data_IF_735067802952
#
_entry.id   IF_735067802952
#
_cell.length_a   1.000
_cell.length_b   1.000
_cell.length_c   1.000
_cell.angle_alpha   90.00
_cell.angle_beta   90.00
_cell.angle_gamma   90.00
#
_symmetry.space_group_name_H-M   'P 1'
#
loop_
_entity.id
_entity.type
_entity.pdbx_description
1 polymer ?
#
# COMPACT_ATOMS: atom_id res chain seq x y z
N UNK A 1 20.56 -2.58 3.30
CA UNK A 1 19.36 -3.21 3.43
C UNK A 1 20.81 -4.82 4.08
N UNK A 2 19.79 -4.90 5.52
CA UNK A 2 20.24 -6.15 6.39
C UNK A 2 20.30 -7.50 5.47
N UNK A 3 20.82 -8.25 6.15
CA UNK A 3 21.43 -9.96 5.75
C UNK A 3 20.05 -10.56 6.22
N UNK A 4 19.05 -9.93 6.85
CA UNK A 4 17.47 -10.33 7.19
C UNK A 4 16.99 -10.20 6.03
N UNK A 5 16.65 -8.66 5.64
CA UNK A 5 16.19 -8.41 4.47
C UNK A 5 16.63 -8.97 3.34
N UNK A 6 17.54 -9.39 2.77
CA UNK A 6 18.08 -9.77 1.72
C UNK A 6 17.77 -11.54 1.54
N UNK A 7 17.54 -11.96 2.61
CA UNK A 7 16.84 -13.32 2.82
C UNK A 7 15.33 -13.19 2.24
N UNK A 8 14.59 -12.09 3.14
CA UNK A 8 13.45 -12.55 2.65
C UNK A 8 12.93 -11.39 1.34
N UNK A 9 13.92 -11.40 0.45
CA UNK A 9 13.88 -10.79 -0.73
C UNK A 9 13.95 -12.15 -1.97
N UNK A 10 14.82 -13.13 -0.99
CA UNK A 10 15.60 -14.02 -1.97
C UNK A 10 14.02 -14.87 -1.68
N UNK A 11 13.84 -15.11 -0.73
CA UNK A 11 12.48 -15.95 -0.77
C UNK A 11 11.12 -15.61 -1.22
N UNK A 12 10.80 -14.40 -1.30
CA UNK A 12 9.96 -13.70 -1.82
C UNK A 12 10.09 -13.62 -3.83
N UNK A 13 11.46 -13.48 -4.39
CA UNK A 13 11.54 -14.17 -5.76
C UNK A 13 11.07 -15.51 -5.94
N UNK A 14 11.72 -16.05 -5.05
CA UNK A 14 11.63 -17.66 -5.88
C UNK A 14 10.04 -17.88 -5.59
N UNK A 15 9.12 -17.27 -4.39
CA UNK A 15 7.70 -17.07 -4.19
C UNK A 15 7.45 -16.88 -5.65
N UNK A 16 7.80 -15.57 -6.44
CA UNK A 16 6.90 -14.97 -7.35
C UNK A 16 6.91 -15.78 -9.02
N UNK A 17 8.36 -16.54 -8.52
CA UNK A 17 8.93 -17.66 -9.80
C UNK A 17 7.93 -18.65 -9.94
N UNK A 18 7.54 -19.33 -8.50
CA UNK A 18 6.82 -20.42 -8.81
C UNK A 18 5.08 -20.22 -8.48
N UNK A 19 4.93 -19.51 -8.00
CA UNK A 19 3.35 -19.34 -7.71
C UNK A 19 2.45 -18.33 -8.75
N UNK A 20 1.21 -19.48 -8.30
CA UNK A 20 0.25 -18.99 -9.48
C UNK A 20 -0.79 -18.17 -8.71
N UNK A 21 -0.75 -16.42 -8.72
CA UNK A 21 -1.99 -16.15 -7.66
C UNK A 21 -3.13 -16.24 -9.07
N UNK A 22 -4.39 -15.88 -7.96
CA UNK A 22 -5.61 -16.12 -8.85
C UNK A 22 -5.57 -14.26 -8.73
N UNK A 23 -5.78 -13.44 -9.95
CA UNK A 23 -6.08 -12.75 -9.59
C UNK A 23 -7.43 -11.89 -9.78
N UNK A 24 -8.04 -10.91 -8.77
CA UNK A 24 -9.09 -10.32 -8.91
C UNK A 24 -8.78 -9.32 -9.30
N UNK A 25 -9.85 -9.25 -10.53
CA UNK A 25 -9.66 -7.74 -11.31
C UNK A 25 -10.93 -6.38 -10.52
N UNK A 26 -12.04 -6.98 -9.47
CA UNK A 26 -12.94 -6.35 -8.98
C UNK A 26 -13.41 -6.76 -7.59
N UNK A 27 -13.61 -6.08 -6.60
CA UNK A 27 -13.40 -5.92 -4.83
C UNK A 27 -14.19 -4.70 -4.51
N UNK A 28 -15.19 -5.37 -3.55
CA UNK A 28 -15.83 -4.60 -2.91
C UNK A 28 -14.95 -3.32 -2.04
N UNK A 29 -15.55 -2.27 -1.98
CA UNK A 29 -15.69 -0.67 -1.23
C UNK A 29 -16.17 -0.81 -0.50
N UNK A 30 -15.63 -0.18 0.89
CA UNK A 30 -16.80 0.80 1.49
C UNK A 30 -17.99 1.86 0.77
N UNK A 31 -19.04 1.74 1.14
CA UNK A 31 -19.55 3.22 0.51
C UNK A 31 -18.93 4.88 1.41
N UNK A 32 -18.69 5.53 0.33
CA UNK A 32 -17.60 6.98 1.06
C UNK A 32 -18.97 8.02 1.36
N UNK A 33 -18.74 8.20 2.57
CA UNK A 33 -19.07 9.67 3.29
C UNK A 33 -18.45 10.83 2.67
N UNK A 34 -19.30 12.11 3.26
CA UNK A 34 -19.07 12.77 3.31
C UNK A 34 -17.01 13.45 3.22
N UNK A 35 -16.73 14.39 2.44
CA UNK A 35 -15.31 14.46 2.55
C UNK A 35 -14.35 13.41 2.33
N UNK A 36 -14.84 12.35 1.44
CA UNK A 36 -14.57 11.11 1.34
C UNK A 36 -13.91 10.08 1.81
N UNK A 37 -14.48 10.64 3.73
CA UNK A 37 -14.41 9.45 4.28
C UNK A 37 -15.10 7.91 4.52
N UNK A 38 -14.69 6.78 4.56
CA UNK A 38 -15.51 5.82 4.63
C UNK A 38 -16.60 6.22 5.82
N UNK A 39 -18.39 5.80 5.24
CA UNK A 39 -19.44 5.99 5.85
C UNK A 39 -20.05 5.66 7.07
N UNK A 40 -19.88 4.30 7.30
CA UNK A 40 -20.04 3.43 8.28
C UNK A 40 -19.32 2.37 7.43
N UNK A 41 -18.71 1.50 9.11
CA UNK A 41 -18.13 0.00 8.66
C UNK A 41 -19.06 -0.80 8.89
N UNK A 42 -18.53 -1.68 7.53
CA UNK A 42 -20.09 -2.81 6.85
C UNK A 42 -20.36 -1.39 5.67
N UNK A 43 -20.62 -0.87 5.35
CA UNK A 43 -21.62 -0.39 4.41
C UNK A 43 -20.58 -0.23 3.11
N UNK A 44 -21.71 -1.47 2.27
CA UNK A 44 -20.33 -1.31 1.24
C UNK A 44 -20.99 -0.53 0.18
N UNK A 45 -20.25 -0.08 -1.16
CA UNK A 45 -21.05 0.24 -2.17
C UNK A 45 -21.80 -0.73 -3.11
N UNK A 46 -22.64 -0.50 -3.48
CA UNK A 46 -23.63 -1.59 -4.94
C UNK A 46 -22.77 -2.26 -5.83
N UNK A 47 -21.75 -1.14 -6.51
CA UNK A 47 -21.22 -1.42 -7.23
C UNK A 47 -19.57 -1.22 -6.72
N UNK A 48 -19.11 -2.75 -7.12
CA UNK A 48 -17.71 -3.02 -6.60
C UNK A 48 -16.52 -2.37 -7.64
N UNK A 49 -15.46 -1.55 -7.50
CA UNK A 49 -14.57 -1.25 -7.92
C UNK A 49 -13.81 -2.17 -8.90
N UNK A 50 -13.73 -1.76 -9.75
CA UNK A 50 -12.79 -2.78 -11.03
C UNK A 50 -11.45 -1.95 -11.46
N UNK A 51 -10.65 -2.44 -11.39
CA UNK A 51 -9.47 -2.26 -12.02
C UNK A 51 -9.27 -2.49 -13.55
N UNK A 52 -9.93 -2.76 -14.08
CA UNK A 52 -9.52 -2.78 -15.90
C UNK A 52 -10.39 -1.28 -16.11
N UNK A 53 -11.26 -1.11 -15.63
CA UNK A 53 -12.20 0.10 -15.92
C UNK A 53 -10.79 1.33 -15.82
N UNK A 54 -10.33 1.55 -14.68
CA UNK A 54 -9.56 2.78 -13.72
C UNK A 54 -8.21 2.81 -14.36
N UNK A 55 -7.37 1.43 -14.58
CA UNK A 55 -6.22 1.60 -14.74
C UNK A 55 -5.42 1.53 -16.52
N UNK A 56 -4.22 1.79 -16.21
CA UNK A 56 -3.79 1.63 -17.70
C UNK A 56 -3.14 0.39 -18.14
N UNK A 57 -2.94 0.17 -19.29
CA UNK A 57 -2.79 -1.20 -19.89
C UNK A 57 -1.02 -1.43 -19.52
N UNK A 58 -0.74 -0.55 -18.96
CA UNK A 58 1.11 -0.80 -18.18
C UNK A 58 1.06 -1.52 -16.51
N UNK A 59 0.09 -0.81 -16.21
CA UNK A 59 -0.39 -1.02 -14.86
C UNK A 59 -1.04 -2.17 -14.42
N UNK A 60 -2.13 -2.43 -15.72
CA UNK A 60 -3.12 -4.19 -15.53
C UNK A 60 -2.16 -4.99 -16.09
N UNK A 61 -0.69 -4.63 -16.60
CA UNK A 61 0.32 -6.24 -16.94
C UNK A 61 0.90 -6.22 -15.40
N UNK A 62 1.37 -5.46 -14.60
CA UNK A 62 1.88 -6.18 -13.20
C UNK A 62 1.04 -6.76 -12.35
N UNK A 63 -0.23 -6.54 -12.26
CA UNK A 63 -1.32 -7.21 -11.22
C UNK A 63 -1.62 -8.22 -10.86
N UNK A 64 -0.56 -9.47 -11.48
CA UNK A 64 -0.81 -10.43 -11.61
C UNK A 64 0.75 -10.75 -10.35
N UNK A 65 2.07 -9.90 -11.05
CA UNK A 65 3.01 -9.77 -9.88
C UNK A 65 2.72 -9.22 -8.73
N UNK A 66 1.74 -7.92 -8.54
CA UNK A 66 1.68 -7.32 -7.22
C UNK A 66 0.57 -8.35 -6.61
N UNK A 67 -0.02 -9.39 -7.26
CA UNK A 67 -0.86 -10.17 -6.17
C UNK A 67 0.03 -11.36 -5.94
N UNK A 68 0.98 -11.69 -6.15
CA UNK A 68 2.02 -12.74 -6.14
C UNK A 68 2.33 -12.53 -5.01
N UNK A 69 2.80 -10.66 -4.63
CA UNK A 69 3.86 -10.70 -2.97
C UNK A 69 2.54 -10.13 -1.71
N UNK A 70 1.43 -9.91 -2.81
CA UNK A 70 0.27 -10.26 -1.80
C UNK A 70 0.11 -11.60 -0.73
N UNK A 71 -0.15 -12.62 -1.63
CA UNK A 71 -0.30 -14.13 -1.41
C UNK A 71 1.11 -14.42 -0.59
N UNK A 72 2.01 -13.98 -1.04
CA UNK A 72 3.20 -14.23 -0.03
C UNK A 72 3.48 -13.60 1.42
N UNK A 73 2.68 -12.54 1.53
CA UNK A 73 2.53 -11.79 2.71
C UNK A 73 1.70 -12.15 3.80
N UNK A 74 0.55 -12.71 2.51
CA UNK A 74 -0.73 -13.39 3.14
C UNK A 74 -0.09 -14.91 3.95
N UNK A 75 0.90 -15.93 3.31
CA UNK A 75 1.00 -16.66 3.72
C UNK A 75 2.57 -16.71 4.88
N UNK A 76 3.44 -15.65 4.62
CA UNK A 76 4.31 -14.81 5.86
C UNK A 76 4.13 -14.55 7.01
N UNK A 77 2.76 -13.75 7.06
CA UNK A 77 2.79 -13.02 7.91
C UNK A 77 1.35 -13.00 8.74
N UNK A 78 1.45 -12.76 10.48
CA UNK A 78 0.46 -12.95 10.69
C UNK A 78 -0.83 -11.76 10.82
N UNK A 79 -0.16 -10.56 9.94
CA UNK A 79 -1.39 -9.49 9.39
C UNK A 79 -2.33 -9.79 9.47
N UNK A 80 -3.74 -9.37 9.69
CA UNK A 80 -5.06 -9.05 9.83
C UNK A 80 -5.25 -8.41 8.19
N UNK A 81 -4.58 -7.67 7.50
CA UNK A 81 -4.92 -6.84 6.45
C UNK A 81 -3.66 -6.68 6.20
N UNK A 82 -3.54 -6.46 4.49
CA UNK A 82 -2.48 -5.48 3.41
C UNK A 82 -2.79 -5.68 2.62
N UNK A 83 -2.59 -4.59 1.79
CA UNK A 83 -2.59 -3.65 0.66
C UNK A 83 -1.69 -3.32 0.06
N UNK A 84 -1.18 -3.13 -1.35
CA UNK A 84 -0.43 -2.69 -2.42
C UNK A 84 -0.87 -0.91 -2.71
N UNK A 85 -0.81 -0.17 -3.03
CA UNK A 85 -1.27 0.89 -3.78
C UNK A 85 -0.47 2.34 -4.63
N UNK A 86 -0.89 2.06 -5.99
CA UNK A 86 0.23 2.88 -6.84
C UNK A 86 -0.59 4.58 -6.85
N UNK A 87 0.66 5.03 -6.88
CA UNK A 87 0.46 6.80 -6.75
C UNK A 87 0.30 6.63 -8.38
N UNK A 88 -0.70 7.56 -8.79
CA UNK A 88 -0.66 8.11 -9.96
C UNK A 88 -1.98 9.14 -10.19
N UNK A 89 -2.52 8.89 -11.58
CA UNK A 89 -3.75 10.20 -12.29
C UNK A 89 -4.53 8.99 -12.53
N UNK A 90 -5.64 9.47 -11.82
CA UNK A 90 -6.92 8.25 -12.33
C UNK A 90 -7.48 8.40 -13.83
N UNK A 91 -8.51 8.16 -14.55
CA UNK A 91 -9.09 8.42 -14.89
C UNK A 91 -9.80 9.82 -15.35
N UNK A 92 -10.15 10.97 -14.41
CA UNK A 92 -10.19 12.11 -14.06
C UNK A 92 -9.07 12.86 -14.43
N UNK A 93 -7.56 12.20 -14.16
CA UNK A 93 -6.77 13.13 -14.20
C UNK A 93 -5.84 13.44 -12.97
N UNK A 94 -7.09 13.15 -12.14
CA UNK A 94 -6.78 13.27 -10.36
C UNK A 94 -5.74 13.09 -9.54
N UNK A 95 -4.63 13.32 -8.97
CA UNK A 95 -3.41 12.09 -8.39
C UNK A 95 -4.62 11.89 -7.24
N UNK A 96 -3.93 10.51 -7.48
CA UNK A 96 -4.26 9.14 -5.95
C UNK A 96 -3.31 8.13 -5.97
N UNK A 97 -4.05 7.34 -4.62
CA UNK A 97 -3.11 6.24 -4.34
C UNK A 97 -4.23 5.15 -4.94
N UNK A 98 -4.09 4.50 -5.74
CA UNK A 98 -5.21 3.65 -6.17
C UNK A 98 -4.94 2.10 -5.97
N UNK A 99 -5.21 1.20 -4.96
CA UNK A 99 -5.06 -0.30 -4.73
C UNK A 99 -4.90 -1.00 -5.36
N UNK A 100 -3.76 -1.69 -5.48
CA UNK A 100 -3.63 -2.50 -7.01
C UNK A 100 -4.29 -4.34 -6.82
N UNK A 101 -3.91 -4.64 -5.03
CA UNK A 101 -4.22 -5.72 -4.89
C UNK A 101 -4.06 -5.72 -3.14
N UNK A 102 -4.95 -6.64 -2.36
CA UNK A 102 -4.77 -6.60 -0.74
C UNK A 102 -5.14 -8.06 -0.19
N UNK A 103 -5.25 -8.24 0.51
CA UNK A 103 -6.08 -9.26 1.47
C UNK A 103 -6.69 -8.72 2.60
N UNK A 104 -8.00 -9.27 3.23
CA UNK A 104 -8.17 -8.65 4.47
C UNK A 104 -9.69 -7.91 4.19
N UNK A 105 -10.27 -7.42 5.31
CA UNK A 105 -11.80 -6.65 5.07
C UNK A 105 -12.22 -5.87 4.01
N UNK A 106 -13.18 -5.67 3.18
CA UNK A 106 -12.86 -4.46 2.72
C UNK A 106 -12.74 -2.99 2.96
N UNK A 107 -11.76 -2.39 1.88
CA UNK A 107 -11.25 -0.75 2.27
C UNK A 107 -11.05 -0.33 1.29
N UNK A 108 -11.07 1.51 1.59
CA UNK A 108 -11.03 2.01 0.30
C UNK A 108 -9.95 1.56 -1.38
N UNK A 109 -10.55 2.05 -1.89
CA UNK A 109 -9.92 1.94 -3.25
C UNK A 109 -9.12 2.62 -3.78
N UNK A 110 -9.45 4.18 -3.69
CA UNK A 110 -8.49 5.34 -4.31
C UNK A 110 -8.56 6.14 -2.82
N UNK A 111 -7.45 6.73 -2.18
CA UNK A 111 -7.25 8.10 -1.64
C UNK A 111 -6.71 9.14 -1.97
N UNK A 112 -7.41 10.28 -2.49
CA UNK A 112 -7.08 11.54 -2.82
C UNK A 112 -5.58 11.73 -2.50
N UNK A 113 -4.36 12.21 -3.26
CA UNK A 113 -3.40 12.44 -3.30
C UNK A 113 -3.24 14.02 -2.82
N UNK A 114 -3.97 14.51 -1.76
CA UNK A 114 -3.63 16.05 -1.49
C UNK A 114 -3.13 16.26 -0.05
N UNK A 115 -2.59 17.57 0.65
CA UNK A 115 -2.37 18.11 1.33
C UNK A 115 -3.27 17.89 2.25
N UNK A 116 -4.42 18.65 2.02
CA UNK A 116 -5.67 18.04 2.98
C UNK A 116 -5.91 17.07 3.63
N UNK A 117 -6.17 15.80 2.23
CA UNK A 117 -6.59 14.60 2.76
C UNK A 117 -5.05 13.35 4.16
N UNK A 118 -4.13 14.37 3.34
CA UNK A 118 -3.22 13.86 4.48
C UNK A 118 -2.96 14.26 5.85
N UNK A 119 -3.60 15.57 6.13
CA UNK A 119 -4.01 15.23 8.13
C UNK A 119 -4.31 14.56 8.22
N UNK A 120 -5.38 13.56 7.74
CA UNK A 120 -6.05 12.57 8.44
C UNK A 120 -5.38 11.02 8.14
N UNK A 121 -4.91 11.10 7.14
CA UNK A 121 -4.72 9.96 6.67
C UNK A 121 -2.99 9.50 6.27
N UNK A 122 -2.54 8.26 7.37
CA UNK A 122 -1.11 8.07 7.18
C UNK A 122 -0.80 7.74 5.78
N UNK A 123 -1.75 7.24 5.19
CA UNK A 123 -1.34 6.50 3.47
C UNK A 123 -1.08 7.48 2.74
N UNK A 124 -1.52 8.43 2.53
CA UNK A 124 -1.61 10.22 1.81
C UNK A 124 -0.23 10.50 2.44
N UNK A 125 0.22 10.59 3.97
CA UNK A 125 1.10 11.31 4.59
C UNK A 125 2.56 10.65 3.58
N UNK A 126 2.22 9.04 3.94
CA UNK A 126 3.59 8.16 3.52
C UNK A 126 3.68 8.97 2.79
N UNK A 127 2.96 8.69 1.17
CA UNK A 127 3.03 8.81 -0.20
C UNK A 127 3.18 10.19 -0.76
N UNK A 128 3.12 11.19 0.51
CA UNK A 128 3.38 12.59 0.19
C UNK A 128 4.90 13.56 0.83
N UNK A 129 5.35 12.78 1.44
CA UNK A 129 6.55 12.78 2.08
C UNK A 129 7.31 11.54 2.33
N UNK A 130 7.74 10.75 1.61
CA UNK A 130 8.14 9.59 1.57
C UNK A 130 8.55 8.98 3.26
N UNK A 131 8.10 9.50 4.15
CA UNK A 131 8.49 9.22 5.46
C UNK A 131 8.00 7.95 5.97
N UNK A 132 8.39 6.47 6.68
CA UNK A 132 7.86 5.51 6.90
C UNK A 132 6.34 5.98 7.94
N UNK A 133 5.79 5.09 8.42
CA UNK A 133 4.55 5.46 9.58
C UNK A 133 4.49 4.25 10.09
N UNK A 134 4.71 3.82 11.40
CA UNK A 134 4.75 3.02 12.06
C UNK A 134 3.55 3.40 13.61
N UNK A 135 2.67 2.87 13.66
CA UNK A 135 1.28 2.84 15.29
C UNK A 135 1.46 1.60 15.42
N UNK A 136 2.33 1.63 16.60
CA UNK A 136 2.13 0.29 17.29
C UNK A 136 0.91 0.11 18.20
N UNK A 137 0.57 1.26 18.65
CA UNK A 137 -1.12 1.03 19.11
C UNK A 137 -2.03 2.37 18.82
N UNK A 138 -3.08 1.68 17.98
CA UNK A 138 -3.88 3.20 17.94
C UNK A 138 -4.10 3.59 18.82
N UNK A 139 -5.10 2.89 19.96
CA UNK A 139 -5.64 4.17 20.94
C UNK A 139 -4.33 4.49 21.50
N UNK A 140 -3.25 4.25 22.16
CA UNK A 140 -2.23 5.63 22.61
C UNK A 140 -1.93 6.38 21.87
N UNK A 141 -1.73 6.49 20.60
CA UNK A 141 -1.42 7.18 19.41
C UNK A 141 -2.24 8.50 18.92
N UNK A 142 -3.84 7.66 19.81
CA UNK A 142 -4.72 9.08 20.09
C UNK A 142 -4.66 9.62 21.02
N UNK A 143 -4.48 8.86 22.08
CA UNK A 143 -4.98 9.19 22.97
C UNK A 143 -3.83 10.89 23.74
N UNK A 144 -2.56 10.70 22.54
CA UNK A 144 -1.17 11.44 22.60
C UNK A 144 -1.73 12.18 21.70
N UNK A 145 -3.21 12.76 21.55
CA UNK A 145 -3.62 13.64 20.11
C UNK A 145 -2.95 13.60 18.66
N UNK A 146 -2.94 11.86 18.36
CA UNK A 146 -2.24 11.88 17.00
C UNK A 146 -3.86 11.50 16.49
N UNK A 147 -3.88 12.13 15.14
CA UNK A 147 -5.48 11.86 13.95
C UNK A 147 -5.02 10.47 13.71
N UNK A 148 -5.70 10.04 13.53
CA UNK A 148 -6.08 8.22 13.02
C UNK A 148 -7.46 8.29 12.34
N UNK A 149 -7.21 8.05 11.25
CA UNK A 149 -8.42 7.97 10.30
C UNK A 149 -8.84 6.47 10.33
N UNK A 150 -10.15 5.42 10.78
CA UNK A 150 -10.19 4.21 11.59
C UNK A 150 -10.96 4.03 10.01
N UNK A 151 -10.84 3.08 8.76
CA UNK A 151 -11.87 2.24 8.00
C UNK A 151 -12.29 0.90 8.97
N UNK A 152 -10.94 0.42 9.50
CA UNK A 152 -11.97 -1.14 10.50
C UNK A 152 -11.71 -0.72 11.93
N UNK A 153 -12.84 -0.65 12.63
CA UNK A 153 -12.43 -0.63 14.12
C UNK A 153 -11.89 -1.45 15.16
N UNK A 154 -11.48 -2.33 14.21
CA UNK A 154 -10.63 -3.79 15.03
C UNK A 154 -9.24 -3.54 14.69
N UNK A 155 -8.74 -2.26 14.01
CA UNK A 155 -7.33 -2.00 13.55
C UNK A 155 -6.59 -1.95 14.91
N UNK A 156 -5.69 -2.41 15.96
CA UNK A 156 -4.74 -1.68 16.99
C UNK A 156 -3.50 -1.17 16.63
N UNK A 157 -2.89 -1.85 15.28
CA UNK A 157 -1.87 -1.17 15.09
C UNK A 157 -1.56 -1.01 13.11
N UNK A 158 -0.76 -0.52 12.87
CA UNK A 158 -0.49 0.40 11.30
C UNK A 158 1.17 0.11 10.80
N UNK A 159 1.69 -0.37 10.00
CA UNK A 159 2.53 0.35 8.93
C UNK A 159 2.36 0.73 8.25
N UNK A 160 2.78 1.31 7.54
CA UNK A 160 2.49 2.18 5.74
C UNK A 160 4.19 2.87 5.61
N UNK A 161 4.41 2.02 4.48
CA UNK A 161 5.68 1.80 3.99
C UNK A 161 5.52 2.66 2.33
N UNK A 162 6.61 4.05 2.05
CA UNK A 162 6.89 3.95 0.41
C UNK A 162 7.29 2.96 0.13
N UNK A 163 7.14 3.35 -1.62
CA UNK A 163 7.87 2.61 -2.19
C UNK A 163 8.68 3.21 -2.86
N UNK A 164 9.95 3.75 -3.43
CA UNK A 164 10.80 4.49 -4.07
C UNK A 164 10.57 3.74 -5.48
N UNK A 165 10.41 4.55 -6.67
CA UNK A 165 11.35 4.25 -7.93
C UNK A 165 12.28 3.66 -7.91
N UNK A 166 12.62 2.69 -8.43
CA UNK A 166 13.92 1.44 -9.07
C UNK A 166 14.78 2.73 -9.69
N UNK A 167 15.87 3.16 -9.48
CA UNK A 167 16.97 3.63 -10.40
C UNK A 167 17.20 3.15 -11.98
N UNK A 168 16.78 3.53 -12.81
CA UNK A 168 17.06 2.64 -14.26
C UNK A 168 17.55 3.85 -15.65
N UNK A 169 18.24 3.46 -16.33
CA UNK A 169 18.88 4.33 -17.40
C UNK A 169 17.94 5.47 -17.89
N UNK A 170 16.22 4.92 -18.05
CA UNK A 170 15.25 5.76 -18.08
C UNK A 170 14.73 7.13 -16.98
N UNK A 171 14.74 6.86 -16.01
CA UNK A 171 14.85 7.66 -15.02
C UNK A 171 15.90 8.87 -14.14
N UNK A 172 17.40 7.97 -14.74
CA UNK A 172 18.74 8.74 -14.10
C UNK A 172 18.67 9.96 -14.04
N UNK A 173 18.13 11.02 -15.40
CA UNK A 173 18.09 12.08 -15.22
C UNK A 173 16.99 12.93 -14.68
N UNK A 174 15.57 12.48 -14.28
CA UNK A 174 14.78 13.57 -13.57
C UNK A 174 15.29 13.08 -12.34
N UNK A 175 16.21 12.56 -11.30
CA UNK A 175 16.94 12.34 -10.32
C UNK A 175 17.98 13.00 -9.82
N UNK A 176 18.78 13.93 -10.94
CA UNK A 176 19.85 14.80 -11.23
C UNK A 176 18.92 15.55 -10.93
N UNK A 177 17.74 16.16 -11.13
CA UNK A 177 16.71 17.83 -10.71
C UNK A 177 16.57 17.70 -9.52
N UNK A 178 16.49 16.76 -8.86
CA UNK A 178 15.14 17.02 -7.26
C UNK A 178 16.09 15.44 -6.50
N UNK A 179 17.00 15.86 -5.30
CA UNK A 179 17.32 14.84 -4.40
C UNK A 179 16.67 13.89 -3.90
N UNK A 180 15.41 14.08 -4.01
CA UNK A 180 14.16 13.40 -3.71
C UNK A 180 13.88 11.83 -4.61
N UNK A 181 13.82 10.82 -3.90
CA UNK A 181 13.65 9.48 -5.02
C UNK A 181 11.94 9.79 -5.45
N UNK A 182 11.56 9.47 -6.43
CA UNK A 182 10.48 9.45 -6.68
C UNK A 182 9.38 8.28 -6.24
N UNK A 183 8.40 8.85 -5.84
CA UNK A 183 7.27 7.47 -4.62
C UNK A 183 6.53 6.90 -5.73
N UNK A 184 6.51 5.80 -5.65
CA UNK A 184 5.76 5.47 -7.17
C UNK A 184 4.35 4.77 -5.87
N UNK A 185 4.45 4.37 -4.89
CA UNK A 185 3.10 3.77 -4.33
C UNK A 185 3.70 3.75 -2.76
N UNK A 186 2.76 3.05 -2.17
CA UNK A 186 2.87 2.48 -0.85
C UNK A 186 2.63 0.66 -0.47
N UNK A 187 2.70 0.52 0.46
CA UNK A 187 2.26 -0.91 1.31
C UNK A 187 1.80 0.21 2.42
N UNK A 188 0.77 -0.66 3.10
CA UNK A 188 -0.38 -0.97 4.49
C UNK A 188 -0.33 -1.52 4.62
N UNK A 189 -0.18 -1.88 6.06
CA UNK A 189 -0.23 -2.93 6.64
C UNK A 189 -1.34 -3.46 7.88
N UNK A 190 -2.38 -3.66 8.63
CA UNK A 190 -3.00 -3.90 9.70
C UNK A 190 -3.00 -4.48 10.45
N UNK A 191 -3.20 -4.27 11.53
CA UNK A 191 -3.59 -5.83 12.57
C UNK A 191 -4.14 -5.29 13.87
N UNK A 192 -4.94 -6.40 14.12
CA UNK A 192 -6.21 -6.47 14.88
C UNK A 192 -5.31 -6.53 16.42
N UNK A 193 -4.26 -6.74 16.56
CA UNK A 193 -3.31 -6.53 17.85
C UNK A 193 -2.26 -5.46 17.85
N UNK A 194 -2.33 -4.90 19.29
CA UNK A 194 -0.98 -4.14 19.53
C UNK A 194 0.53 -4.44 19.21
N UNK A 195 1.67 -3.40 18.73
CA UNK A 195 2.60 -3.69 18.81
C UNK A 195 2.98 -5.08 17.98
N UNK A 196 2.61 -4.90 16.53
CA UNK A 196 2.79 -6.44 15.47
C UNK A 196 4.24 -5.71 14.97
N UNK A 197 4.53 -4.58 14.92
CA UNK A 197 5.67 -4.15 13.79
C UNK A 197 7.12 -4.17 14.70
N UNK A 198 7.89 -5.12 14.69
CA UNK A 198 8.90 -5.14 15.65
C UNK A 198 10.53 -5.11 14.39
N UNK A 199 11.26 -5.24 14.75
CA UNK A 199 12.00 -4.71 13.78
C UNK A 199 12.31 -5.84 12.65
N UNK A 200 11.93 -7.44 13.23
CA UNK A 200 11.90 -7.98 12.40
C UNK A 200 11.41 -8.18 11.48
N UNK A 201 9.58 -7.45 11.82
CA UNK A 201 8.33 -7.20 10.32
C UNK A 201 9.06 -6.44 9.98
N UNK A 202 9.84 -4.82 10.54
CA UNK A 202 10.13 -4.21 9.34
C UNK A 202 11.08 -4.57 8.38
N UNK A 203 12.36 -5.38 8.57
CA UNK A 203 13.19 -5.93 7.51
C UNK A 203 12.20 -6.49 6.54
N UNK A 204 11.06 -7.60 6.78
CA UNK A 204 10.94 -8.21 6.32
C UNK A 204 9.83 -7.55 4.82
N UNK A 205 8.95 -6.37 5.82
CA UNK A 205 8.30 -5.24 4.71
C UNK A 205 9.19 -4.32 3.75
N UNK A 206 10.29 -3.79 4.22
CA UNK A 206 11.68 -3.46 3.92
C UNK A 206 11.88 -4.28 2.22
N UNK A 207 11.81 -5.75 2.58
CA UNK A 207 11.76 -6.72 1.61
C UNK A 207 10.82 -6.90 0.64
N UNK A 208 9.83 -6.45 0.86
CA UNK A 208 8.30 -6.31 -0.22
C UNK A 208 8.09 -5.02 -0.37
N UNK A 209 8.77 -3.79 -0.12
CA UNK A 209 9.06 -2.50 -0.49
C UNK A 209 9.70 -3.17 -1.55
N UNK A 210 11.06 -3.32 -1.82
CA UNK A 210 12.21 -3.36 -2.85
C UNK A 210 11.52 -4.19 -4.09
N UNK A 211 10.92 -5.56 -3.45
CA UNK A 211 10.64 -6.17 -4.85
C UNK A 211 9.05 -5.43 -5.35
N UNK A 212 8.47 -4.97 -4.59
CA UNK A 212 7.29 -3.72 -5.17
C UNK A 212 7.70 -2.69 -6.11
N UNK A 213 8.98 -1.96 -5.92
CA UNK A 213 9.79 -0.79 -6.50
C UNK A 213 10.11 -1.29 -7.76
N UNK A 214 10.48 -3.03 -8.05
CA UNK A 214 10.89 -3.01 -9.28
C UNK A 214 9.78 -3.49 -9.92
N UNK A 215 8.40 -3.59 -9.62
CA UNK A 215 7.34 -4.33 -10.58
C UNK A 215 6.87 -2.36 -10.43
N UNK A 216 6.85 -1.81 -9.77
CA UNK A 216 6.06 -0.71 -9.76
C UNK A 216 6.63 0.71 -10.79
N UNK A 217 7.62 0.45 -10.84
CA UNK A 217 9.02 1.39 -11.62
C UNK A 217 8.08 1.44 -13.42
N UNK A 218 7.40 1.82 -13.51
CA UNK A 218 6.28 1.68 -14.26
C UNK A 218 7.23 3.02 -15.29
N UNK A 219 7.04 2.75 -16.63
CA UNK A 219 7.32 3.27 -17.78
C UNK A 219 6.84 4.95 -17.95
#
# INVERSE_FOLDING_TARGET
MSVLSNNYLEQLNQWCVSHSPLLSLSYQVPLLGEGGTCSLFGELDETPFNLENELHAHELAVLKDVQSVVDWVKEKTQVDWFGVYLARHNTKNEKVLTKLAYFGEPSRAEFPLSEEFSRLSNNVTVALTGQDRVINDVTEYRNNGGEYYTCDPKVQSELCLPIFALQNEQNKNALLASEERKIVGIIDVECFATNCFDDQQKELFSAVCEKLSELLTLP
#
